data_IF_562585772532
#
_entry.id   IF_562585772532
#
_cell.length_a   1.000
_cell.length_b   1.000
_cell.length_c   1.000
_cell.angle_alpha   90.00
_cell.angle_beta   90.00
_cell.angle_gamma   90.00
#
_symmetry.space_group_name_H-M   'P 1'
#
loop_
_entity.id
_entity.type
_entity.pdbx_description
1 polymer ?
#
# COMPACT_ATOMS: atom_id res chain seq x y z
N UNK A 1 15.18 -19.35 1.86
CA UNK A 1 13.95 -19.54 2.67
C UNK A 1 12.93 -19.70 1.61
N UNK A 2 11.60 -20.21 1.80
CA UNK A 2 10.93 -20.19 0.65
C UNK A 2 9.31 -19.54 0.72
N UNK A 3 9.13 -18.73 -0.20
CA UNK A 3 8.18 -17.95 0.30
C UNK A 3 6.53 -18.93 -0.11
N UNK A 4 5.76 -18.35 0.96
CA UNK A 4 4.34 -19.24 0.52
C UNK A 4 3.22 -18.07 1.01
N UNK A 5 3.39 -17.02 1.28
CA UNK A 5 2.33 -16.08 0.73
C UNK A 5 2.81 -14.76 0.21
N UNK A 6 2.07 -13.84 -0.29
CA UNK A 6 2.63 -12.28 -0.53
C UNK A 6 1.50 -11.79 -0.51
N UNK A 7 1.92 -10.61 0.50
CA UNK A 7 1.24 -9.63 0.92
C UNK A 7 1.68 -8.59 0.20
N UNK A 8 0.24 -7.28 0.06
CA UNK A 8 0.66 -6.23 -1.20
C UNK A 8 0.01 -5.11 -0.40
N UNK A 9 0.72 -3.86 -0.51
CA UNK A 9 0.16 -2.75 -0.65
C UNK A 9 -0.79 -2.44 -1.56
N UNK A 10 -1.66 -1.43 -1.32
CA UNK A 10 -2.73 -0.94 -2.49
C UNK A 10 -2.17 0.12 -3.26
N UNK A 11 -2.05 1.68 -2.89
CA UNK A 11 -2.00 2.62 -3.64
C UNK A 11 -0.45 2.78 -3.87
N UNK A 12 -0.16 3.20 -5.31
CA UNK A 12 1.40 2.84 -5.88
C UNK A 12 2.25 1.73 -6.37
N UNK A 13 1.08 0.24 -5.33
CA UNK A 13 1.75 -0.86 -5.77
C UNK A 13 1.56 -1.99 -6.58
N UNK A 14 0.00 -1.62 -6.16
CA UNK A 14 -1.16 -2.47 -7.34
C UNK A 14 -2.35 -1.50 -7.94
N UNK A 15 -2.34 -0.45 -7.22
CA UNK A 15 -2.88 1.15 -8.37
C UNK A 15 -2.19 2.52 -8.16
N UNK A 16 -2.78 2.49 -9.60
CA UNK A 16 -2.38 4.14 -9.37
C UNK A 16 -3.54 4.84 -9.15
N UNK A 17 -3.48 5.47 -7.21
CA UNK A 17 -4.40 5.86 -6.72
C UNK A 17 -3.71 7.59 -6.64
N UNK A 18 -2.82 7.74 -6.84
CA UNK A 18 -2.34 8.99 -7.12
C UNK A 18 -3.32 10.49 -7.43
N UNK A 19 -4.23 10.51 -8.18
CA UNK A 19 -4.41 11.34 -8.90
C UNK A 19 -5.62 11.82 -7.98
N UNK A 20 -6.82 11.03 -8.45
CA UNK A 20 -7.50 11.80 -6.71
C UNK A 20 -7.07 12.07 -5.42
N UNK A 21 -6.21 11.67 -5.02
CA UNK A 21 -5.44 12.31 -3.34
C UNK A 21 -4.67 12.86 -3.95
N UNK A 22 -3.81 13.57 -4.57
CA UNK A 22 -2.96 14.68 -5.40
C UNK A 22 -4.44 15.91 -5.56
N UNK A 23 -5.33 15.37 -6.24
CA UNK A 23 -6.72 16.45 -6.28
C UNK A 23 -6.67 16.55 -5.07
N UNK A 24 -7.71 16.05 -4.35
CA UNK A 24 -8.47 16.24 -2.97
C UNK A 24 -7.32 17.42 -2.02
N UNK A 25 -6.15 16.95 -1.87
CA UNK A 25 -5.10 17.27 -0.74
C UNK A 25 -5.09 18.23 -1.52
N UNK A 26 -4.28 19.16 -2.64
CA UNK A 26 -4.18 20.42 -3.21
C UNK A 26 -5.36 21.19 -2.85
N UNK A 27 -6.88 21.01 -3.22
CA UNK A 27 -7.76 21.40 -2.96
C UNK A 27 -8.52 21.69 -1.61
N UNK A 28 -8.05 20.36 -0.57
CA UNK A 28 -7.65 21.05 0.95
C UNK A 28 -6.88 22.37 1.23
N UNK A 29 -5.75 21.71 0.75
CA UNK A 29 -5.05 22.78 1.03
C UNK A 29 -5.11 24.36 0.80
N UNK A 30 -5.29 24.64 -0.03
CA UNK A 30 -6.20 25.82 -0.94
C UNK A 30 -7.29 26.83 -0.17
N UNK A 31 -8.22 25.54 0.26
CA UNK A 31 -9.37 26.37 1.38
C UNK A 31 -8.62 26.49 2.44
N UNK A 32 -7.47 25.91 2.77
CA UNK A 32 -7.27 25.83 4.19
C UNK A 32 -6.05 27.10 4.19
N UNK A 33 -5.42 27.92 3.42
CA UNK A 33 -4.33 28.49 2.73
C UNK A 33 -3.25 27.82 3.41
N UNK A 34 -2.64 26.89 3.05
CA UNK A 34 -2.19 25.86 3.20
C UNK A 34 -0.98 25.94 1.82
N UNK A 35 0.25 25.65 2.02
CA UNK A 35 1.09 25.57 0.73
C UNK A 35 0.38 24.00 0.37
N UNK A 36 0.50 24.18 -1.34
CA UNK A 36 0.11 22.95 -2.28
C UNK A 36 1.57 22.35 -2.59
N UNK A 37 1.08 20.92 -2.53
CA UNK A 37 2.53 19.89 -3.23
C UNK A 37 2.32 19.63 -4.00
N UNK A 38 3.47 19.43 -4.87
CA UNK A 38 3.60 18.51 -5.56
C UNK A 38 3.15 17.38 -5.89
N UNK A 39 3.07 16.33 -7.10
CA UNK A 39 2.89 15.11 -7.16
C UNK A 39 3.50 13.79 -6.25
N UNK A 40 5.41 14.32 -6.68
CA UNK A 40 6.25 13.54 -6.14
C UNK A 40 6.09 13.60 -4.12
N UNK A 41 5.82 14.83 -3.62
CA UNK A 41 5.98 15.49 -2.47
C UNK A 41 4.65 14.45 -1.55
N UNK A 42 3.57 14.81 -2.41
CA UNK A 42 2.67 13.88 -2.29
C UNK A 42 2.20 12.61 -1.82
N UNK A 43 3.05 11.69 -3.23
CA UNK A 43 3.25 9.93 -2.65
C UNK A 43 4.52 9.89 -2.11
N UNK A 44 5.49 10.49 -1.93
CA UNK A 44 6.02 10.38 -0.89
C UNK A 44 5.55 10.66 0.78
N UNK A 45 5.00 11.78 1.26
CA UNK A 45 4.18 11.53 2.12
C UNK A 45 3.21 10.66 2.28
N UNK A 46 2.97 10.06 1.42
CA UNK A 46 1.31 8.79 1.59
C UNK A 46 2.58 7.42 1.98
N UNK A 47 3.43 7.27 1.45
CA UNK A 47 4.47 6.28 1.60
C UNK A 47 5.03 5.87 2.94
N UNK A 48 4.64 7.10 3.72
CA UNK A 48 5.64 7.69 4.88
C UNK A 48 4.65 6.96 6.32
N UNK A 49 3.39 7.08 6.31
CA UNK A 49 2.00 6.06 6.68
C UNK A 49 1.46 7.53 7.65
N UNK A 50 0.38 7.06 7.76
CA UNK A 50 -0.61 8.15 8.15
C UNK A 50 -0.43 9.20 9.02
N UNK A 51 0.58 8.82 10.01
CA UNK A 51 0.76 9.92 10.97
C UNK A 51 1.77 11.29 10.14
N UNK A 52 2.09 10.83 8.97
CA UNK A 52 2.61 12.39 7.96
C UNK A 52 1.83 12.85 7.64
N UNK A 53 0.12 12.34 7.08
CA UNK A 53 -0.58 13.06 6.43
C UNK A 53 -1.01 14.39 6.82
N UNK A 54 -1.43 13.49 8.46
CA UNK A 54 -2.70 14.88 9.22
C UNK A 54 -1.45 15.89 9.50
N UNK A 55 0.28 15.60 9.71
CA UNK A 55 0.87 16.45 10.12
C UNK A 55 1.07 17.85 9.20
N UNK A 56 0.24 17.81 8.07
CA UNK A 56 0.50 18.46 6.52
C UNK A 56 -0.64 19.39 7.43
N UNK A 57 -1.48 19.54 7.87
CA UNK A 57 -2.87 20.45 8.13
C UNK A 57 -2.97 21.11 9.01
N UNK A 58 -1.27 20.96 10.44
CA UNK A 58 -1.44 21.99 11.27
C UNK A 58 -2.01 21.81 12.20
N UNK A 59 -2.98 23.03 12.49
CA UNK A 59 -3.40 23.31 13.75
C UNK A 59 -5.19 22.80 13.43
N UNK A 60 -5.56 22.65 12.54
CA UNK A 60 -6.69 22.48 11.81
C UNK A 60 -7.07 21.26 11.26
N UNK A 61 -6.05 20.47 11.48
CA UNK A 61 -6.03 18.60 11.13
C UNK A 61 -7.00 17.99 10.88
N UNK A 62 -8.21 17.81 11.69
CA UNK A 62 -9.27 17.17 12.27
C UNK A 62 -10.32 17.59 10.15
N UNK A 63 -10.01 19.14 10.93
CA UNK A 63 -11.33 19.50 9.94
C UNK A 63 -10.52 19.55 8.53
N UNK A 64 -9.11 19.32 8.35
CA UNK A 64 -9.08 19.50 6.54
C UNK A 64 -8.75 18.29 6.49
N UNK A 65 -8.59 16.84 7.33
CA UNK A 65 -9.09 15.65 7.04
C UNK A 65 -10.38 15.25 6.70
N UNK A 66 -10.97 16.15 7.43
CA UNK A 66 -12.63 15.41 7.31
C UNK A 66 -13.28 16.37 5.75
N UNK A 67 -12.15 17.33 5.45
CA UNK A 67 -12.27 18.09 4.26
C UNK A 67 -11.90 17.26 3.25
N UNK A 68 -10.45 17.00 3.43
CA UNK A 68 -9.79 16.18 2.53
C UNK A 68 -10.11 14.73 2.15
N UNK A 69 -11.08 14.10 2.85
CA UNK A 69 -12.16 13.09 2.72
C UNK A 69 -13.39 13.26 1.96
N UNK A 70 -14.04 14.18 2.50
CA UNK A 70 -15.18 14.71 1.20
C UNK A 70 -14.53 14.68 -0.14
N UNK A 71 -13.60 15.43 -0.55
CA UNK A 71 -13.42 15.55 -1.88
C UNK A 71 -12.68 14.14 -2.34
N UNK A 72 -11.98 13.78 -1.80
CA UNK A 72 -11.46 12.68 -1.79
C UNK A 72 -12.63 11.72 -2.77
N UNK A 73 -13.52 11.57 -1.74
CA UNK A 73 -14.66 10.47 -1.76
C UNK A 73 -15.59 10.34 -3.04
N UNK A 74 -15.43 11.70 -3.46
CA UNK A 74 -16.15 12.20 -4.85
C UNK A 74 -16.03 11.17 -5.98
N UNK A 75 -14.63 10.79 -6.17
CA UNK A 75 -14.12 10.71 -7.72
C UNK A 75 -13.23 9.57 -7.03
N UNK A 76 -12.39 8.94 -5.98
CA UNK A 76 -11.89 7.82 -5.52
C UNK A 76 -11.71 6.42 -6.83
N UNK A 77 -13.16 6.02 -6.62
CA UNK A 77 -13.56 4.86 -7.20
C UNK A 77 -13.18 4.55 -8.70
N UNK A 78 -13.66 6.17 -9.75
CA UNK A 78 -13.48 6.54 -11.35
C UNK A 78 -12.26 6.88 -11.43
N UNK A 79 -11.61 7.29 -10.55
CA UNK A 79 -9.93 7.78 -11.21
C UNK A 79 -8.81 6.97 -11.10
N UNK A 80 -9.13 5.75 -10.49
CA UNK A 80 -8.50 4.60 -9.55
C UNK A 80 -8.04 3.92 -10.75
N UNK A 81 -6.72 3.42 -11.53
CA UNK A 81 -5.99 2.37 -12.34
C UNK A 81 -5.23 1.64 -12.22
N UNK A 82 -5.55 0.46 -12.65
CA UNK A 82 -4.14 -0.90 -11.92
C UNK A 82 -3.04 -0.11 -12.26
N UNK A 83 -2.21 -0.49 -11.71
CA UNK A 83 -0.87 -1.01 -12.49
C UNK A 83 -0.35 -2.08 -13.08
N UNK A 84 0.67 -1.87 -14.37
CA UNK A 84 0.95 -2.25 -15.39
C UNK A 84 1.66 -3.87 -14.56
N UNK A 85 1.39 -4.75 -15.00
CA UNK A 85 1.29 -6.20 -14.01
C UNK A 85 0.69 -6.89 -13.32
N UNK A 86 -0.62 -6.20 -12.82
CA UNK A 86 -0.92 -6.15 -11.06
C UNK A 86 -1.76 -7.64 -11.93
N UNK A 87 -2.76 -7.61 -12.38
CA UNK A 87 -3.96 -8.91 -12.79
C UNK A 87 -2.75 -9.44 -13.37
N UNK A 88 -2.13 -9.51 -13.88
CA UNK A 88 -1.23 -10.76 -14.59
C UNK A 88 -0.28 -11.82 -12.94
N UNK A 89 0.15 -10.70 -12.35
CA UNK A 89 0.68 -10.95 -11.44
C UNK A 89 -0.34 -11.84 -10.25
N UNK A 90 -1.97 -11.13 -9.96
CA UNK A 90 -2.65 -11.69 -9.51
C UNK A 90 -3.00 -13.38 -9.66
N UNK A 91 -3.11 -13.44 -11.34
CA UNK A 91 -3.94 -14.48 -11.56
C UNK A 91 -2.77 -15.81 -11.86
N UNK A 92 -1.38 -15.38 -11.34
CA UNK A 92 -0.20 -16.08 -11.37
C UNK A 92 -0.31 -17.11 -10.35
N UNK A 93 -0.39 -15.76 -9.02
CA UNK A 93 -0.59 -16.20 -7.39
C UNK A 93 -1.90 -16.81 -7.14
N UNK A 94 -3.04 -17.28 -7.80
CA UNK A 94 -3.88 -17.93 -7.58
C UNK A 94 -3.80 -18.93 -9.01
N UNK A 95 -3.26 -19.27 -9.80
CA UNK A 95 -3.10 -20.64 -10.33
C UNK A 95 -2.41 -21.46 -9.71
N UNK A 96 -1.45 -20.78 -8.49
CA UNK A 96 -0.30 -21.49 -8.37
C UNK A 96 -0.63 -21.97 -6.85
N UNK A 97 -1.85 -21.53 -6.31
CA UNK A 97 -2.29 -21.74 -5.13
C UNK A 97 -1.68 -20.86 -3.86
N UNK A 98 -1.32 -19.74 -4.24
CA UNK A 98 -0.12 -18.74 -2.89
C UNK A 98 -1.38 -17.76 -2.59
N UNK A 99 -1.24 -18.27 -1.23
CA UNK A 99 -2.24 -17.21 -0.25
C UNK A 99 -2.04 -15.60 -0.36
N UNK A 100 -3.20 -15.26 -0.62
CA UNK A 100 -2.30 -13.52 -1.25
C UNK A 100 -3.01 -12.65 -0.30
N UNK A 101 -2.91 -11.37 0.57
CA UNK A 101 -3.66 -10.24 1.21
C UNK A 101 -3.25 -8.93 1.03
N UNK A 102 -4.21 -8.06 0.90
CA UNK A 102 -3.67 -6.81 1.02
C UNK A 102 -3.41 -6.19 2.37
N UNK A 103 -2.31 -5.39 2.53
CA UNK A 103 -1.98 -4.63 3.46
C UNK A 103 -1.66 -3.37 3.36
N UNK A 104 -2.58 -2.42 3.76
CA UNK A 104 -2.77 -1.06 3.08
C UNK A 104 -3.15 -0.34 4.34
N UNK A 105 -2.52 0.84 4.53
CA UNK A 105 -2.57 2.73 5.35
C UNK A 105 -4.25 2.71 5.07
N UNK A 106 -4.71 2.55 3.34
CA UNK A 106 -5.93 2.52 3.45
C UNK A 106 -7.16 2.28 3.98
N UNK A 107 -8.31 3.33 4.74
CA UNK A 107 -9.25 2.63 5.31
C UNK A 107 -9.87 1.40 4.72
N UNK A 108 -10.44 0.33 5.57
CA UNK A 108 -10.99 -1.35 5.32
C UNK A 108 -11.49 -1.00 4.58
N UNK A 109 -13.11 -0.20 4.67
CA UNK A 109 -14.32 0.17 4.21
C UNK A 109 -13.67 0.66 2.64
N UNK A 110 -13.06 1.74 2.28
CA UNK A 110 -12.29 2.25 0.91
C UNK A 110 -11.32 1.27 0.25
N UNK A 111 -10.77 0.28 1.25
CA UNK A 111 -9.59 -0.76 0.26
C UNK A 111 -10.95 -1.87 -0.25
N UNK A 112 -11.67 -2.16 1.00
CA UNK A 112 -12.68 -3.28 0.25
C UNK A 112 -13.45 -2.79 -1.22
N UNK A 113 -14.01 -1.37 -0.99
CA UNK A 113 -14.87 -0.81 -2.17
C UNK A 113 -14.03 -0.70 -3.50
N UNK A 114 -12.58 -0.28 -3.67
CA UNK A 114 -11.37 -0.44 -4.34
C UNK A 114 -11.57 -1.59 -4.85
N UNK A 115 -11.50 -2.71 -4.13
CA UNK A 115 -11.00 -4.08 -4.93
C UNK A 115 -12.25 -4.24 -5.48
N UNK A 116 -13.42 -4.24 -4.95
CA UNK A 116 -14.83 -4.12 -5.30
C UNK A 116 -14.89 -3.51 -6.98
N UNK A 117 -14.68 -2.53 -6.90
CA UNK A 117 -15.08 -1.73 -7.88
C UNK A 117 -13.65 -1.74 -9.16
N UNK A 118 -12.87 -2.68 -8.79
CA UNK A 118 -12.10 -3.40 -9.92
C UNK A 118 -11.88 -4.77 -10.13
N UNK A 119 -13.04 -5.11 -9.59
CA UNK A 119 -13.43 -6.58 -10.12
C UNK A 119 -12.19 -7.31 -9.14
N UNK A 120 -11.46 -7.26 -7.84
CA UNK A 120 -10.55 -7.83 -7.46
C UNK A 120 -10.88 -8.79 -6.09
N UNK A 121 -11.71 -8.45 -5.98
CA UNK A 121 -11.72 -8.93 -4.64
C UNK A 121 -11.56 -10.73 -4.59
N UNK A 122 -11.80 -11.23 -5.26
CA UNK A 122 -11.46 -12.56 -5.63
C UNK A 122 -10.33 -13.39 -5.70
N UNK A 123 -9.29 -12.30 -5.95
CA UNK A 123 -7.77 -12.65 -6.19
C UNK A 123 -7.17 -12.50 -4.66
N UNK A 124 -7.77 -12.11 -3.46
CA UNK A 124 -7.52 -12.17 -2.40
C UNK A 124 -7.85 -12.75 -1.06
N UNK A 125 -6.93 -13.35 0.05
CA UNK A 125 -7.71 -14.40 0.67
C UNK A 125 -8.45 -13.61 1.95
N UNK A 126 -7.70 -12.61 2.04
CA UNK A 126 -7.93 -11.17 3.06
C UNK A 126 -7.46 -9.89 2.68
N UNK A 127 -7.67 -8.74 3.38
CA UNK A 127 -7.64 -7.69 2.94
C UNK A 127 -7.31 -6.71 4.27
N UNK A 128 -6.56 -6.08 5.44
CA UNK A 128 -5.92 -5.49 6.09
C UNK A 128 -5.74 -4.42 5.88
N UNK A 129 -7.20 -3.43 6.40
CA UNK A 129 -7.01 -2.19 6.28
C UNK A 129 -6.92 -1.27 7.31
N UNK A 130 -6.52 0.12 7.15
CA UNK A 130 -6.80 0.84 8.53
C UNK A 130 -8.32 0.72 9.61
N UNK A 131 -8.45 1.03 10.46
CA UNK A 131 -9.68 -0.02 11.47
C UNK A 131 -9.33 0.75 12.62
N UNK A 132 -10.13 1.59 13.51
CA UNK A 132 -9.78 1.93 15.20
C UNK A 132 -9.32 0.93 15.84
N UNK A 133 -8.23 1.17 16.42
CA UNK A 133 -7.80 0.14 17.60
C UNK A 133 -6.98 -0.73 16.48
N UNK A 134 -7.00 -0.65 15.26
CA UNK A 134 -5.94 -1.81 14.37
C UNK A 134 -4.44 -0.64 14.81
N UNK A 135 -3.29 -1.10 14.86
CA UNK A 135 -1.97 -0.57 14.71
C UNK A 135 -1.86 -0.55 13.14
N UNK A 136 -1.18 0.50 12.46
CA UNK A 136 -1.16 1.19 10.97
C UNK A 136 0.44 0.83 10.91
N UNK A 137 0.57 0.94 9.17
CA UNK A 137 2.28 1.02 9.00
C UNK A 137 2.91 1.92 9.40
N UNK A 138 3.96 1.96 10.34
CA UNK A 138 4.98 0.98 9.82
C UNK A 138 5.31 0.25 11.39
N UNK A 139 3.79 -0.41 12.13
CA UNK A 139 4.14 -0.95 13.09
C UNK A 139 3.94 -2.35 12.12
N UNK A 140 4.66 -3.36 13.13
CA UNK A 140 4.29 -4.85 12.75
C UNK A 140 2.84 -5.34 11.90
N UNK A 141 1.91 -4.91 12.98
CA UNK A 141 0.65 -5.48 13.42
C UNK A 141 -0.06 -5.88 12.40
N UNK A 142 0.10 -5.11 11.16
CA UNK A 142 -0.51 -5.30 10.11
C UNK A 142 -0.82 -6.56 9.13
N UNK A 143 0.58 -6.68 9.16
CA UNK A 143 1.31 -8.11 8.27
C UNK A 143 1.25 -8.87 9.38
N UNK A 144 1.46 -8.85 10.51
CA UNK A 144 1.30 -10.27 11.45
C UNK A 144 -0.51 -10.90 11.23
N UNK A 145 -1.19 -9.84 11.75
CA UNK A 145 -2.51 -9.99 11.32
C UNK A 145 -2.88 -10.52 10.20
N UNK A 146 -2.42 -10.47 8.72
CA UNK A 146 -2.35 -11.18 7.26
C UNK A 146 -1.87 -12.19 7.52
N UNK A 147 -1.05 -12.47 7.80
CA UNK A 147 0.07 -13.79 8.18
C UNK A 147 -1.07 -14.79 9.10
N UNK A 148 -1.28 -14.61 10.02
CA UNK A 148 -1.97 -14.98 11.30
C UNK A 148 -4.01 -15.84 10.61
N UNK A 149 -4.34 -14.59 9.47
CA UNK A 149 -5.66 -15.06 9.24
C UNK A 149 -5.67 -15.99 7.69
N UNK A 150 -4.26 -15.92 7.17
CA UNK A 150 -3.36 -16.61 6.14
C UNK A 150 -3.10 -18.37 6.37
N UNK A 151 -2.69 -17.99 7.77
CA UNK A 151 -2.39 -19.49 8.84
C UNK A 151 -0.85 -19.59 8.14
N UNK A 152 -0.07 -18.62 7.90
CA UNK A 152 1.25 -18.38 7.89
C UNK A 152 2.12 -17.89 8.82
N UNK A 153 3.70 -18.35 9.12
CA UNK A 153 4.10 -17.51 9.77
C UNK A 153 5.27 -16.39 8.80
N UNK A 154 5.36 -15.38 9.61
CA UNK A 154 5.46 -13.71 8.82
C UNK A 154 7.09 -14.39 7.87
N UNK A 155 7.80 -14.91 8.70
CA UNK A 155 9.45 -15.45 7.95
C UNK A 155 9.05 -16.00 6.42
N UNK A 156 7.89 -16.71 6.13
CA UNK A 156 7.40 -17.47 5.11
C UNK A 156 6.59 -16.44 3.78
N UNK A 157 6.09 -15.33 4.36
CA UNK A 157 5.87 -14.08 3.48
C UNK A 157 6.75 -13.78 3.05
N UNK A 158 6.16 -12.66 1.94
CA UNK A 158 6.82 -10.92 1.28
C UNK A 158 5.40 -10.50 1.51
N UNK A 159 6.16 -8.92 1.60
CA UNK A 159 5.36 -7.69 1.70
C UNK A 159 6.23 -6.72 0.63
N UNK A 160 4.98 -6.73 -0.38
CA UNK A 160 5.33 -5.38 -1.79
C UNK A 160 4.70 -4.62 -1.37
N UNK A 161 5.32 -3.43 -1.81
CA UNK A 161 4.83 -2.42 -1.07
C UNK A 161 5.95 -0.73 -1.94
N UNK A 162 5.15 0.25 -2.20
CA UNK A 162 6.00 1.03 -2.87
C UNK A 162 6.49 2.42 -1.43
N UNK A 163 6.12 2.16 -0.22
CA UNK A 163 6.47 3.36 0.72
C UNK A 163 7.90 2.69 1.82
N UNK A 164 8.45 3.36 2.54
CA UNK A 164 8.89 3.23 3.53
C UNK A 164 7.97 2.75 4.76
N UNK A 165 6.90 3.00 4.87
CA UNK A 165 6.59 2.45 6.01
C UNK A 165 6.20 0.44 5.65
N UNK A 166 5.90 0.30 4.18
CA UNK A 166 5.71 -1.52 4.18
C UNK A 166 7.22 -1.68 4.35
N UNK A 167 8.16 -1.25 4.22
CA UNK A 167 9.73 -1.86 4.42
C UNK A 167 9.94 -1.83 6.21
N UNK A 168 9.60 -1.02 6.71
CA UNK A 168 9.77 -0.58 8.23
C UNK A 168 8.72 -2.03 8.97
N UNK A 169 7.40 -1.89 8.39
CA UNK A 169 6.51 -2.90 8.66
C UNK A 169 6.90 -4.75 8.29
N UNK A 170 7.50 -4.43 7.28
CA UNK A 170 8.05 -6.00 7.15
C UNK A 170 8.84 -6.50 7.79
N UNK A 171 9.78 -5.98 7.81
CA UNK A 171 11.04 -6.01 8.92
C UNK A 171 11.01 -6.10 9.73
N UNK A 172 10.47 -5.10 10.76
CA UNK A 172 9.91 -5.47 12.16
C UNK A 172 8.62 -6.72 12.41
N UNK A 173 8.04 -7.16 11.30
CA UNK A 173 7.27 -8.53 11.45
C UNK A 173 8.20 -9.79 11.01
N UNK A 174 9.28 -9.87 10.79
CA UNK A 174 10.28 -10.52 10.12
C UNK A 174 9.70 -11.22 9.15
N UNK A 175 8.73 -10.48 8.03
CA UNK A 175 8.79 -10.85 6.55
C UNK A 175 9.41 -10.27 5.65
N UNK A 176 9.86 -10.80 4.56
CA UNK A 176 10.61 -9.85 3.04
C UNK A 176 10.14 -8.80 2.68
N UNK A 177 10.60 -7.89 2.85
CA UNK A 177 10.19 -6.44 1.76
C UNK A 177 11.16 -6.59 1.03
N UNK A 178 9.82 -6.29 -0.32
CA UNK A 178 9.95 -6.06 -1.66
C UNK A 178 9.83 -4.81 -1.53
N UNK A 179 10.59 -3.62 -2.53
CA UNK A 179 10.23 -2.51 -2.89
C UNK A 179 9.94 -2.15 -4.51
N UNK A 180 9.25 -1.65 -4.26
CA UNK A 180 8.55 -0.78 -5.67
C UNK A 180 8.80 0.27 -5.85
N UNK A 181 10.00 1.01 -6.47
CA UNK A 181 10.53 2.37 -7.06
C UNK A 181 9.76 3.06 -7.69
N UNK A 182 8.92 4.10 -6.87
CA UNK A 182 8.50 5.69 -7.63
C UNK A 182 8.55 6.95 -6.91
N UNK A 183 8.18 6.72 -5.70
CA UNK A 183 8.57 8.47 -5.10
C UNK A 183 9.77 7.72 -3.35
N UNK A 184 10.56 6.94 -3.98
CA UNK A 184 11.16 6.59 -3.13
C UNK A 184 12.38 5.72 -4.19
N UNK A 185 13.50 5.74 -3.92
CA UNK A 185 14.46 5.36 -4.43
C UNK A 185 15.02 3.67 -3.92
N UNK A 186 15.67 2.85 -4.82
CA UNK A 186 16.23 1.41 -4.26
C UNK A 186 17.09 1.20 -3.01
N UNK A 187 18.06 2.46 -3.04
CA UNK A 187 18.65 3.28 -1.75
C UNK A 187 17.60 3.33 -0.79
N UNK A 188 16.57 4.29 -0.72
CA UNK A 188 16.08 5.09 0.67
C UNK A 188 15.08 3.35 0.72
N UNK A 189 14.05 2.62 0.46
CA UNK A 189 13.93 1.63 0.54
C UNK A 189 14.66 0.26 1.43
N UNK A 190 15.75 0.32 0.82
CA UNK A 190 17.22 -0.62 1.09
C UNK A 190 17.63 -0.29 2.52
N UNK A 191 17.72 0.65 2.86
CA UNK A 191 18.35 1.67 4.31
C UNK A 191 16.92 1.34 5.16
N UNK A 192 15.66 1.08 4.70
CA UNK A 192 14.76 1.03 5.93
C UNK A 192 14.24 -0.72 5.61
N UNK A 193 15.01 -1.64 4.94
CA UNK A 193 14.31 -2.95 5.47
C UNK A 193 13.84 -3.23 4.03
N UNK A 194 14.45 -3.20 2.82
CA UNK A 194 13.74 -3.91 1.75
C UNK A 194 14.94 -4.65 1.33
N UNK A 195 14.89 -5.73 0.90
CA UNK A 195 15.91 -7.35 0.88
C UNK A 195 15.86 -6.92 -0.94
N UNK A 196 15.14 -6.39 -1.57
CA UNK A 196 15.19 -6.01 -2.79
C UNK A 196 14.25 -5.51 -3.68
N UNK A 197 14.54 -4.41 -4.79
CA UNK A 197 13.73 -3.48 -4.90
C UNK A 197 13.41 -3.80 -6.76
N UNK A 198 12.43 -3.03 -7.24
CA UNK A 198 12.03 -2.93 -8.76
C UNK A 198 11.39 -2.24 -8.91
N UNK A 199 11.41 -1.76 -10.44
CA UNK A 199 10.51 -0.93 -11.09
C UNK A 199 9.16 -0.83 -11.66
N UNK A 200 8.80 -2.17 -11.94
CA UNK A 200 7.35 -3.16 -11.94
C UNK A 200 7.17 -4.09 -11.28
N UNK A 201 5.89 -4.19 -11.21
CA UNK A 201 5.29 -5.25 -10.82
C UNK A 201 6.04 -6.68 -11.83
N UNK A 202 6.02 -6.80 -12.81
CA UNK A 202 6.34 -7.59 -14.07
C UNK A 202 8.05 -8.51 -13.23
N UNK A 203 8.95 -7.17 -13.04
CA UNK A 203 9.78 -7.58 -12.23
C UNK A 203 9.54 -8.20 -11.14
N UNK A 204 9.19 -8.04 -10.16
CA UNK A 204 8.45 -8.87 -8.92
C UNK A 204 7.51 -9.79 -9.38
N UNK A 205 7.06 -10.20 -10.30
CA UNK A 205 6.67 -11.76 -10.80
C UNK A 205 7.68 -12.57 -10.92
N UNK A 206 8.81 -12.03 -11.84
CA UNK A 206 10.19 -12.62 -12.20
C UNK A 206 10.49 -13.33 -11.48
N UNK A 207 11.12 -12.66 -9.93
CA UNK A 207 11.64 -13.00 -8.90
C UNK A 207 10.65 -13.60 -7.99
N UNK A 208 9.36 -13.55 -8.10
CA UNK A 208 8.90 -14.76 -7.12
C UNK A 208 8.88 -15.95 -7.67
N UNK A 209 8.65 -15.46 -8.88
CA UNK A 209 8.47 -17.85 -9.96
C UNK A 209 9.95 -18.35 -9.22
N UNK A 210 11.13 -16.99 -9.03
CA UNK A 210 12.45 -17.91 -8.43
C UNK A 210 12.12 -18.40 -7.06
N UNK A 211 11.11 -17.95 -6.01
CA UNK A 211 11.53 -17.25 -4.85
C UNK A 211 10.54 -18.61 -3.80
N UNK A 212 9.16 -18.76 -4.76
CA UNK A 212 8.16 -19.71 -4.69
C UNK A 212 8.40 -21.16 -5.31
N UNK A 213 9.24 -21.45 -6.34
CA UNK A 213 9.75 -22.74 -6.20
C UNK A 213 10.70 -23.76 -5.56
#
# INVERSE_FOLDING_TARGET
>A
MRVKAVLLDMDGTIVDAFPPIIRALNQTFREFALPQMTPQEVKRHTGKGDCSMKALFGERKEQAAARFLEIHDEDYLDKIRPLDGAETLFQWLQAHGIPTAIVTSKSQIRAEAQLDALHWTHYFDTVIGKMDGRPEKPDPGPILLACEQLGIQAEHSVMIGDGIADMKSATRAGSRGLGLCDAFTAEELTDVGASACFHSLTEVHTWLKTAIN
#
